data_IF_480086967507
#
_entry.id   IF_480086967507
#
_cell.length_a   1.000
_cell.length_b   1.000
_cell.length_c   1.000
_cell.angle_alpha   90.00
_cell.angle_beta   90.00
_cell.angle_gamma   90.00
#
_symmetry.space_group_name_H-M   'P 1'
#
loop_
_entity.id
_entity.type
_entity.pdbx_description
1 polymer ?
#
# COMPACT_ATOMS: atom_id res chain seq x y z
N UNK A 1 -14.32 -16.94 17.50
CA UNK A 1 -14.91 -16.30 15.47
C UNK A 1 -15.87 -16.86 14.63
N UNK A 2 -17.23 -15.87 14.77
CA UNK A 2 -18.19 -17.06 14.58
C UNK A 2 -17.57 -16.81 12.92
N UNK A 3 -18.35 -18.66 12.58
CA UNK A 3 -18.46 -19.15 11.05
C UNK A 3 -18.33 -18.12 9.83
N UNK A 4 -19.26 -17.30 9.98
CA UNK A 4 -19.58 -15.91 9.10
C UNK A 4 -18.31 -15.05 8.61
N UNK A 5 -18.00 -14.60 10.00
CA UNK A 5 -16.91 -13.80 9.68
C UNK A 5 -15.48 -14.37 8.79
N UNK A 6 -15.21 -15.71 9.17
CA UNK A 6 -14.42 -16.34 8.26
C UNK A 6 -14.71 -16.90 6.78
N UNK A 7 -15.63 -17.25 6.43
CA UNK A 7 -16.37 -17.04 5.09
C UNK A 7 -16.16 -15.64 4.49
N UNK A 8 -16.71 -15.13 5.17
CA UNK A 8 -16.61 -13.41 4.29
C UNK A 8 -14.96 -13.19 4.12
N UNK A 9 -14.08 -13.20 5.07
CA UNK A 9 -13.08 -13.24 4.72
C UNK A 9 -12.23 -13.49 3.33
N UNK A 10 -12.49 -15.08 3.56
CA UNK A 10 -12.19 -15.85 1.84
C UNK A 10 -12.42 -15.90 0.97
N UNK A 11 -14.10 -15.21 1.01
CA UNK A 11 -14.57 -14.75 0.20
C UNK A 11 -14.28 -13.56 -1.01
N UNK A 12 -13.78 -13.14 0.21
CA UNK A 12 -13.03 -11.64 -0.26
C UNK A 12 -11.70 -11.43 -0.83
N UNK A 13 -10.53 -12.56 -0.23
CA UNK A 13 -9.62 -13.00 -0.97
C UNK A 13 -9.87 -13.54 -2.40
N UNK A 14 -10.71 -14.48 -1.75
CA UNK A 14 -10.69 -14.94 -4.09
C UNK A 14 -11.59 -14.02 -4.63
N UNK A 15 -12.41 -13.15 -4.40
CA UNK A 15 -12.97 -11.83 -5.20
C UNK A 15 -11.37 -11.24 -5.62
N UNK A 16 -10.65 -11.32 -5.19
CA UNK A 16 -9.65 -10.11 -5.28
C UNK A 16 -8.59 -10.63 -6.14
N UNK A 17 -8.39 -11.76 -5.65
CA UNK A 17 -7.20 -12.82 -6.94
C UNK A 17 -8.00 -13.13 -8.34
N UNK A 18 -9.60 -13.52 -7.63
CA UNK A 18 -10.10 -13.07 -9.36
C UNK A 18 -9.99 -11.99 -10.00
N UNK A 19 -10.20 -10.63 -9.74
CA UNK A 19 -9.64 -9.38 -10.11
C UNK A 19 -8.25 -9.58 -10.62
N UNK A 20 -7.28 -9.47 -10.22
CA UNK A 20 -5.87 -9.51 -9.64
C UNK A 20 -5.54 -10.75 -10.82
N UNK A 21 -6.68 -11.49 -11.40
CA UNK A 21 -6.04 -12.07 -12.55
C UNK A 21 -6.22 -11.99 -14.05
N UNK A 22 -6.84 -11.08 -14.01
CA UNK A 22 -7.22 -9.98 -15.09
C UNK A 22 -5.86 -9.56 -16.30
N UNK A 23 -4.66 -9.21 -15.17
CA UNK A 23 -3.70 -9.02 -15.23
C UNK A 23 -2.45 -9.58 -14.77
N UNK A 24 -2.51 -10.77 -13.58
CA UNK A 24 -1.84 -11.76 -13.40
C UNK A 24 -1.90 -13.20 -13.66
N UNK A 25 -2.00 -13.92 -14.38
CA UNK A 25 -2.93 -14.95 -15.00
C UNK A 25 -2.84 -15.36 -13.68
N UNK A 26 -1.73 -15.92 -13.15
CA UNK A 26 -1.28 -16.76 -11.69
C UNK A 26 -1.94 -16.89 -10.67
N UNK A 27 -2.62 -15.51 -10.15
CA UNK A 27 -2.57 -14.99 -9.02
C UNK A 27 -3.46 -15.95 -8.29
N UNK A 28 -4.03 -16.43 -7.64
CA UNK A 28 -4.20 -17.28 -6.44
C UNK A 28 -4.45 -16.94 -4.77
N UNK A 29 -5.62 -17.12 -4.64
CA UNK A 29 -5.60 -16.76 -3.13
C UNK A 29 -4.59 -17.73 -2.15
N UNK A 30 -3.73 -17.65 -0.97
CA UNK A 30 -2.90 -18.48 -0.49
C UNK A 30 -3.32 -18.61 0.67
N UNK A 31 -2.82 -20.06 0.91
CA UNK A 31 -3.60 -21.18 2.21
C UNK A 31 -2.40 -21.03 2.84
N UNK A 32 -2.28 -20.59 4.15
CA UNK A 32 -1.18 -20.91 5.22
C UNK A 32 0.29 -20.78 4.96
N UNK A 33 0.43 -19.71 3.84
CA UNK A 33 1.63 -19.11 3.48
C UNK A 33 1.89 -17.55 4.20
N UNK A 34 0.94 -16.86 5.16
CA UNK A 34 1.47 -15.65 5.62
C UNK A 34 1.15 -14.67 4.37
N UNK A 35 0.96 -14.61 2.74
CA UNK A 35 0.39 -13.88 2.29
C UNK A 35 -1.48 -14.57 1.98
N UNK A 36 -1.89 -13.50 1.56
CA UNK A 36 -3.00 -13.93 0.87
C UNK A 36 -3.71 -13.40 -0.67
N UNK A 37 -2.90 -13.27 -1.07
CA UNK A 37 -2.50 -13.21 -3.00
C UNK A 37 -0.86 -14.13 -3.29
N UNK A 38 -1.38 -14.72 -3.73
CA UNK A 38 0.20 -15.95 -4.11
C UNK A 38 0.15 -15.48 -5.97
N UNK A 39 1.65 -15.70 -6.49
CA UNK A 39 2.01 -15.75 -7.89
C UNK A 39 1.34 -14.26 -8.54
N UNK A 40 1.98 -13.41 -7.51
CA UNK A 40 2.22 -11.75 -7.78
C UNK A 40 3.40 -11.10 -8.05
N UNK A 41 3.77 -10.32 -7.97
CA UNK A 41 5.01 -9.75 -7.80
C UNK A 41 4.82 -8.15 -6.95
N UNK A 42 4.16 -8.48 -6.18
CA UNK A 42 3.90 -7.35 -4.95
C UNK A 42 3.31 -8.51 -3.78
N UNK A 43 3.15 -7.93 -2.60
CA UNK A 43 2.48 -8.34 -1.41
C UNK A 43 1.47 -7.65 -0.85
N UNK A 44 0.04 -8.67 -1.09
CA UNK A 44 -1.31 -7.73 -0.95
C UNK A 44 -2.55 -9.03 -0.16
N UNK A 45 -2.21 -7.67 1.20
CA UNK A 45 -3.05 -8.14 2.40
C UNK A 45 -4.67 -7.96 2.12
N UNK A 46 -5.55 -8.42 2.15
CA UNK A 46 -7.12 -8.81 2.12
C UNK A 46 -7.46 -8.31 3.38
N UNK A 47 -8.21 -7.18 3.56
CA UNK A 47 -9.23 -6.76 4.84
C UNK A 47 -10.67 -6.91 4.61
N UNK A 48 -12.06 -7.89 5.20
CA UNK A 48 -12.73 -7.83 5.33
C UNK A 48 -13.50 -7.64 6.40
N UNK A 49 -13.19 -6.62 6.88
CA UNK A 49 -13.70 -6.00 8.40
C UNK A 49 -14.58 -4.59 8.71
N UNK A 50 -15.36 -4.76 9.54
CA UNK A 50 -16.10 -3.90 9.67
C UNK A 50 -15.31 -2.29 10.56
N UNK A 51 -14.20 -2.36 10.85
CA UNK A 51 -13.21 -1.76 11.53
C UNK A 51 -11.95 -1.58 10.91
N UNK A 52 -11.40 -0.91 10.59
CA UNK A 52 -10.12 -0.54 9.60
C UNK A 52 -8.97 -0.20 11.12
N UNK A 53 -8.23 -1.28 10.77
CA UNK A 53 -6.63 -1.43 11.78
C UNK A 53 -5.85 -0.79 10.85
N UNK A 54 -5.13 0.24 10.26
CA UNK A 54 -4.31 0.92 9.80
C UNK A 54 -2.59 0.28 10.25
N UNK A 55 -2.44 0.49 11.62
CA UNK A 55 -1.55 0.71 11.73
C UNK A 55 -0.82 -0.65 12.31
N UNK A 56 -1.80 -1.60 12.85
CA UNK A 56 -1.47 -3.17 13.01
C UNK A 56 -1.50 -4.34 11.14
N UNK A 57 -2.16 -3.63 10.69
CA UNK A 57 -2.07 -3.90 9.18
C UNK A 57 -0.53 -3.22 7.96
N UNK A 58 -0.24 -2.51 8.40
CA UNK A 58 0.93 -1.74 7.87
C UNK A 58 1.84 -2.66 8.52
N UNK A 59 2.04 -3.04 9.85
CA UNK A 59 3.23 -3.47 10.75
C UNK A 59 3.53 -4.94 10.11
N UNK A 60 1.78 -5.58 10.16
CA UNK A 60 1.91 -6.82 9.08
C UNK A 60 2.67 -7.28 7.80
N UNK A 61 2.29 -6.13 7.21
CA UNK A 61 2.68 -5.69 5.71
C UNK A 61 4.43 -5.88 5.70
N UNK A 62 4.72 -4.88 6.22
CA UNK A 62 6.32 -4.42 6.81
C UNK A 62 6.85 -5.39 7.11
N UNK A 63 6.57 -6.29 8.00
CA UNK A 63 7.08 -7.65 7.92
C UNK A 63 7.25 -8.36 7.50
N UNK A 64 6.72 -8.63 6.54
CA UNK A 64 7.03 -9.54 5.36
C UNK A 64 7.36 -9.14 4.05
N UNK A 65 7.34 -7.85 3.58
CA UNK A 65 8.05 -7.21 2.91
C UNK A 65 9.76 -7.20 2.99
N UNK A 66 9.92 -6.68 4.19
CA UNK A 66 11.05 -6.25 4.79
C UNK A 66 12.11 -7.47 4.04
N UNK A 67 11.82 -9.11 4.20
CA UNK A 67 12.38 -9.79 3.84
C UNK A 67 12.23 -10.18 2.54
N UNK A 68 11.51 -10.02 1.41
CA UNK A 68 10.78 -10.11 0.39
C UNK A 68 11.50 -9.38 -0.78
N UNK A 69 11.62 -8.19 -0.31
CA UNK A 69 11.64 -6.78 -1.29
C UNK A 69 10.49 -6.55 -2.20
N UNK A 70 9.22 -6.87 -1.67
CA UNK A 70 8.23 -7.05 -2.76
C UNK A 70 7.18 -5.76 -2.39
N UNK A 71 6.63 -5.11 -3.20
CA UNK A 71 5.72 -3.41 -2.52
C UNK A 71 4.70 -4.41 -2.15
N UNK A 72 4.29 -3.82 -0.83
CA UNK A 72 3.29 -4.59 -0.02
C UNK A 72 1.98 -3.15 0.53
N UNK A 73 1.03 -3.72 0.31
CA UNK A 73 0.07 -2.71 0.08
C UNK A 73 -1.13 -3.80 0.92
N UNK A 74 -2.32 -3.07 1.67
CA UNK A 74 -3.68 -3.82 1.82
C UNK A 74 -4.75 -3.27 0.88
N UNK A 75 -5.73 -4.04 0.61
CA UNK A 75 -7.12 -4.18 0.02
C UNK A 75 -8.56 -4.29 1.16
N UNK A 76 -8.90 -3.29 1.14
CA UNK A 76 -10.20 -3.26 2.31
C UNK A 76 -11.68 -2.85 2.04
N UNK A 77 -12.06 -4.34 1.86
CA UNK A 77 -13.47 -4.22 1.46
C UNK A 77 -14.37 -3.46 2.74
N UNK A 78 -14.97 -2.28 2.47
CA UNK A 78 -15.82 -1.60 3.12
C UNK A 78 -17.11 -1.94 3.82
N UNK A 79 -17.64 -1.36 4.92
CA UNK A 79 -18.72 -2.09 5.14
C UNK A 79 -19.63 -1.84 3.97
N UNK A 80 -21.00 -2.34 3.49
CA UNK A 80 -21.96 -1.73 2.37
C UNK A 80 -21.28 -1.66 1.16
N UNK A 81 -19.84 -2.36 0.98
CA UNK A 81 -19.23 -2.31 -0.78
C UNK A 81 -19.99 -3.68 -0.93
N UNK A 82 -20.08 -4.25 -2.26
CA UNK A 82 -20.09 -5.14 -2.69
C UNK A 82 -19.22 -6.16 -3.42
N UNK A 83 -18.88 -7.33 -4.58
CA UNK A 83 -18.03 -7.93 -4.91
C UNK A 83 -16.86 -7.37 -5.75
N UNK A 84 -17.21 -5.51 -6.75
CA UNK A 84 -16.29 -5.04 -6.73
C UNK A 84 -15.05 -4.49 -6.40
N UNK A 85 -13.95 -5.48 -6.58
CA UNK A 85 -12.72 -4.96 -6.20
C UNK A 85 -11.79 -3.32 -6.53
N UNK A 86 -12.64 -3.31 -7.41
CA UNK A 86 -11.94 -2.04 -8.20
C UNK A 86 -12.25 -1.18 -7.18
N UNK A 87 -13.36 -1.19 -6.69
CA UNK A 87 -14.12 0.19 -5.33
C UNK A 87 -13.31 -0.08 -4.01
N UNK A 88 -12.60 -1.35 -3.84
CA UNK A 88 -11.96 -1.61 -2.19
C UNK A 88 -10.97 -0.49 -2.34
N UNK A 89 -10.73 0.15 -0.85
CA UNK A 89 -9.79 1.01 -0.56
C UNK A 89 -8.56 0.54 -0.84
N UNK A 90 -7.56 0.73 -1.30
CA UNK A 90 -6.08 0.25 -0.75
C UNK A 90 -5.43 1.30 -0.25
N UNK A 91 -4.44 0.89 0.56
CA UNK A 91 -3.80 1.20 1.62
C UNK A 91 -2.27 0.85 1.69
N UNK A 92 -1.16 1.93 0.86
CA UNK A 92 -0.17 1.52 1.40
C UNK A 92 0.72 2.83 1.87
N UNK A 93 2.15 2.91 2.14
CA UNK A 93 2.55 3.80 2.58
C UNK A 93 3.50 4.64 1.01
N UNK A 94 3.04 6.15 1.92
CA UNK A 94 2.92 7.37 1.50
C UNK A 94 4.36 6.84 0.38
N UNK A 95 5.36 6.63 0.45
CA UNK A 95 6.71 6.67 -0.03
C UNK A 95 6.92 5.60 -0.94
N UNK A 96 5.94 4.53 -0.91
CA UNK A 96 5.72 3.63 -1.54
C UNK A 96 4.79 4.08 -2.85
N UNK A 97 3.66 4.60 -2.72
CA UNK A 97 2.95 5.67 -3.54
C UNK A 97 3.48 6.82 -4.53
N UNK A 98 4.16 7.55 -3.54
CA UNK A 98 5.39 8.51 -4.59
C UNK A 98 6.10 7.08 -5.46
N UNK A 99 6.28 6.68 -4.84
CA UNK A 99 7.53 5.70 -5.84
C UNK A 99 6.85 5.46 -7.35
N UNK A 100 5.80 4.73 -7.39
CA UNK A 100 5.06 3.81 -8.05
C UNK A 100 4.23 5.19 -9.00
N UNK A 101 3.94 6.64 -8.54
CA UNK A 101 3.62 7.46 -8.87
C UNK A 101 4.70 8.14 -10.31
N UNK A 102 5.41 8.30 -9.33
CA UNK A 102 6.84 8.56 -10.01
C UNK A 102 7.28 7.52 -11.49
N UNK A 103 7.05 6.44 -11.23
CA UNK A 103 7.83 5.14 -11.90
C UNK A 103 6.22 5.39 -13.43
N UNK A 104 5.21 5.39 -13.05
CA UNK A 104 3.86 5.80 -14.20
C UNK A 104 4.12 7.28 -14.40
N UNK A 105 5.48 8.12 -14.34
CA UNK A 105 5.27 9.58 -15.15
C UNK A 105 4.83 10.64 -14.67
N UNK A 106 4.06 10.14 -13.29
CA UNK A 106 3.63 11.84 -12.30
C UNK A 106 4.77 12.30 -11.82
N UNK A 107 5.28 13.07 -12.77
CA UNK A 107 6.74 13.91 -12.40
C UNK A 107 6.33 15.18 -12.94
N UNK A 108 6.64 16.59 -12.20
CA UNK A 108 6.69 17.67 -12.22
C UNK A 108 8.32 17.64 -13.74
N UNK A 109 7.95 18.34 -14.61
CA UNK A 109 8.81 18.74 -15.41
C UNK A 109 9.73 19.80 -15.49
N UNK A 110 10.14 20.41 -14.22
CA UNK A 110 10.53 21.00 -13.57
C UNK A 110 12.10 20.21 -13.58
N UNK A 111 12.17 19.08 -12.52
CA UNK A 111 12.97 18.61 -12.13
C UNK A 111 13.31 17.36 -11.98
N UNK A 112 14.01 16.42 -12.00
CA UNK A 112 14.62 15.00 -11.65
C UNK A 112 15.16 15.68 -10.65
N UNK A 113 14.64 16.02 -9.29
CA UNK A 113 14.69 15.55 -8.16
C UNK A 113 15.17 14.38 -7.34
N UNK A 114 16.11 14.26 -7.02
CA UNK A 114 16.86 12.77 -6.79
C UNK A 114 16.64 12.82 -4.81
N UNK A 115 16.33 11.57 -4.40
CA UNK A 115 16.34 11.52 -3.56
C UNK A 115 17.31 11.62 -2.60
N UNK A 116 18.41 11.83 -3.03
CA UNK A 116 19.42 12.58 -2.45
C UNK A 116 19.06 14.05 -1.80
N UNK A 117 18.52 14.52 -2.73
CA UNK A 117 18.44 16.43 -2.58
C UNK A 117 17.00 16.35 -1.55
N UNK A 118 16.53 15.41 -0.99
CA UNK A 118 15.15 15.36 -0.11
C UNK A 118 16.15 15.52 1.34
N UNK A 119 15.77 16.40 2.02
CA UNK A 119 16.56 16.31 3.33
C UNK A 119 15.60 16.56 4.76
N UNK A 120 15.91 16.29 5.64
CA UNK A 120 14.70 16.86 6.96
C UNK A 120 15.23 18.53 7.13
N UNK A 121 14.11 19.30 7.11
CA UNK A 121 15.21 20.60 7.27
C UNK A 121 15.51 20.89 8.77
N UNK A 122 16.81 21.34 9.07
CA UNK A 122 17.28 21.28 10.37
C UNK A 122 16.71 22.53 11.54
N UNK A 123 16.15 23.14 10.76
CA UNK A 123 15.13 23.88 11.49
C UNK A 123 13.39 23.02 12.55
N UNK A 124 12.99 23.06 11.96
CA UNK A 124 11.51 22.24 11.48
C UNK A 124 11.26 20.67 11.81
N UNK A 125 12.42 20.36 11.07
CA UNK A 125 12.31 18.72 10.73
C UNK A 125 11.43 18.17 9.36
N UNK A 126 10.42 18.98 8.92
CA UNK A 126 9.96 18.12 7.76
C UNK A 126 10.80 18.16 6.70
N UNK A 127 10.25 17.44 5.69
CA UNK A 127 11.44 17.33 4.43
C UNK A 127 11.28 18.02 3.63
N UNK A 128 12.05 18.88 3.10
CA UNK A 128 12.54 19.86 2.29
C UNK A 128 13.63 19.18 0.83
N UNK A 129 13.60 20.46 0.23
CA UNK A 129 14.52 20.65 -0.87
C UNK A 129 15.91 21.22 -0.12
N UNK A 130 16.80 20.70 0.08
CA UNK A 130 18.08 20.83 0.39
C UNK A 130 18.03 21.20 2.37
N UNK A 131 18.89 22.15 2.73
CA UNK A 131 18.81 21.75 4.56
C UNK A 131 17.79 22.81 5.26
N UNK A 132 17.17 23.53 4.99
CA UNK A 132 16.26 24.00 5.22
C UNK A 132 14.98 24.46 3.99
N UNK A 133 13.46 23.99 4.66
CA UNK A 133 12.28 24.36 4.29
C UNK A 133 12.20 25.58 3.67
N UNK A 134 11.12 25.80 2.96
CA UNK A 134 10.59 27.25 2.26
C UNK A 134 10.38 28.38 3.76
N UNK A 135 9.26 27.25 4.38
CA UNK A 135 9.10 28.21 5.69
C UNK A 135 10.24 28.73 6.64
N UNK A 136 10.84 28.27 6.82
CA UNK A 136 12.44 28.39 7.67
C UNK A 136 12.81 29.29 6.85
N UNK A 137 12.95 29.70 5.54
CA UNK A 137 14.13 30.29 4.52
C UNK A 137 13.52 32.19 4.70
N UNK A 138 12.23 32.24 4.90
CA UNK A 138 11.58 32.82 4.47
C UNK A 138 11.21 33.76 6.35
N UNK A 139 11.61 33.68 7.07
CA UNK A 139 11.21 34.31 8.41
C UNK A 139 12.73 34.56 9.11
N UNK A 140 13.74 34.96 7.78
CA UNK A 140 14.74 35.43 8.03
C UNK A 140 15.29 36.51 7.15
#
# INVERSE_FOLDING_TARGET
MSQSRKHRGFRTERVVADYLRCWWEGAVVGRGSGRDILNVPFDCEVKARTGLDVVGTLRQIESRTKESGLLGFATFRLNGQGETPSDYVAMLRLGDLVQLLLDAGYKDRKDLVKDSDITRCLDCGIYALGERCKFCREEQ
#
